data_IF_983634894090
#
_entry.id   IF_983634894090
#
_cell.length_a   1.000
_cell.length_b   1.000
_cell.length_c   1.000
_cell.angle_alpha   90.00
_cell.angle_beta   90.00
_cell.angle_gamma   90.00
#
_symmetry.space_group_name_H-M   'P 1'
#
loop_
_entity.id
_entity.type
_entity.pdbx_description
1 polymer ?
#
# COMPACT_ATOMS: atom_id res chain seq x y z
N UNK A 1 20.96 9.86 20.04
CA UNK A 1 20.45 9.47 18.60
C UNK A 1 19.75 8.66 18.64
N UNK A 2 18.76 8.93 17.54
CA UNK A 2 17.79 7.45 17.35
C UNK A 2 18.07 6.94 16.62
N UNK A 3 18.06 5.57 16.38
CA UNK A 3 17.97 4.90 14.92
C UNK A 3 17.06 5.50 13.29
N UNK A 4 16.34 6.03 13.78
CA UNK A 4 15.32 6.87 12.64
C UNK A 4 14.95 7.69 12.26
N UNK A 5 16.39 8.91 13.04
CA UNK A 5 15.51 10.26 13.38
C UNK A 5 14.77 10.92 13.79
N UNK A 6 14.44 12.53 13.06
CA UNK A 6 13.65 13.10 13.87
C UNK A 6 12.50 12.90 12.92
N UNK A 7 12.21 12.22 11.79
CA UNK A 7 11.22 12.37 11.00
C UNK A 7 10.87 11.43 11.15
N UNK A 8 10.81 10.54 12.25
CA UNK A 8 9.62 8.95 12.19
C UNK A 8 9.27 9.63 12.87
N UNK A 9 7.74 8.56 12.75
CA UNK A 9 6.28 9.27 13.39
C UNK A 9 6.00 8.79 14.57
N UNK A 10 5.55 9.74 15.34
CA UNK A 10 5.28 9.00 17.08
C UNK A 10 4.17 8.05 16.87
N UNK A 11 3.05 8.32 15.70
CA UNK A 11 2.04 7.51 15.97
C UNK A 11 1.84 7.23 14.73
N UNK A 12 1.34 5.81 13.83
CA UNK A 12 1.27 5.86 12.68
C UNK A 12 0.21 6.83 11.98
N UNK A 13 0.58 6.79 10.34
CA UNK A 13 0.31 7.77 9.62
C UNK A 13 -1.33 7.80 9.24
N UNK A 14 -1.91 8.69 8.92
CA UNK A 14 -3.12 8.86 9.04
C UNK A 14 -3.45 8.01 7.55
N UNK A 15 -2.53 8.34 6.83
CA UNK A 15 -2.76 7.47 5.67
C UNK A 15 -1.37 7.13 4.56
N UNK A 16 -1.50 5.78 3.80
CA UNK A 16 -0.64 5.46 3.34
C UNK A 16 -0.62 4.96 2.05
N UNK A 17 0.08 5.44 0.73
CA UNK A 17 -0.43 4.92 -0.89
C UNK A 17 1.22 3.99 -0.20
N UNK A 18 0.55 2.39 -1.33
CA UNK A 18 1.69 1.76 -1.04
C UNK A 18 1.87 1.62 -3.21
N UNK A 19 3.18 1.71 -3.94
CA UNK A 19 3.17 1.16 -5.06
C UNK A 19 3.95 0.65 -5.52
N UNK A 20 2.97 -0.89 -5.73
CA UNK A 20 3.97 -1.97 -5.80
C UNK A 20 2.80 -2.75 -4.76
N UNK A 21 2.77 -4.29 -5.44
CA UNK A 21 1.52 -5.23 -4.62
C UNK A 21 2.50 -7.04 -4.52
N UNK A 22 3.53 -6.74 -4.90
CA UNK A 22 4.77 -7.70 -4.22
C UNK A 22 4.48 -8.49 -2.62
N UNK A 23 4.79 -9.29 -2.35
CA UNK A 23 5.03 -9.66 -0.95
C UNK A 23 5.04 -8.60 0.33
N UNK A 24 6.39 -7.79 0.37
CA UNK A 24 6.38 -7.00 0.58
C UNK A 24 5.79 -5.78 0.83
N UNK A 25 5.07 -5.17 -0.07
CA UNK A 25 3.90 -4.53 0.12
C UNK A 25 2.55 -5.17 0.65
N UNK A 26 2.47 -6.65 0.77
CA UNK A 26 1.28 -7.06 1.18
C UNK A 26 2.08 -6.81 3.14
N UNK A 27 2.92 -7.26 3.22
CA UNK A 27 3.18 -7.41 4.97
C UNK A 27 2.77 -5.89 5.43
N UNK A 28 3.25 -5.21 4.64
CA UNK A 28 3.33 -3.92 4.68
C UNK A 28 2.14 -3.31 5.01
N UNK A 29 0.96 -3.31 4.29
CA UNK A 29 -0.08 -2.98 3.66
C UNK A 29 -0.66 -3.66 5.32
N UNK A 30 -0.23 -4.63 5.33
CA UNK A 30 -1.42 -5.46 6.32
C UNK A 30 -1.18 -4.92 8.09
N UNK A 31 0.45 -4.80 8.15
CA UNK A 31 0.65 -4.38 9.37
C UNK A 31 0.58 -2.72 9.52
N UNK A 32 0.11 -1.65 8.50
CA UNK A 32 0.11 -0.96 8.74
C UNK A 32 -1.63 -0.45 8.53
N UNK A 33 -2.36 -1.04 8.04
CA UNK A 33 -3.83 -0.79 8.53
C UNK A 33 -4.40 -1.27 9.92
N UNK A 34 -3.81 -2.68 10.00
CA UNK A 34 -3.90 -2.95 11.25
C UNK A 34 -4.12 -2.37 12.39
N UNK A 35 -2.59 -1.54 12.23
CA UNK A 35 -2.53 -0.07 13.20
C UNK A 35 -3.68 1.00 13.29
N UNK A 36 -4.05 1.11 12.27
CA UNK A 36 -5.96 1.83 11.69
C UNK A 36 -4.90 2.87 10.89
N UNK A 37 -4.04 2.65 9.94
CA UNK A 37 -3.52 3.72 9.12
C UNK A 37 -4.72 3.24 7.58
N UNK A 38 -5.11 4.06 7.17
CA UNK A 38 -5.85 4.23 5.66
C UNK A 38 -4.60 3.70 4.51
N UNK A 39 -4.92 2.54 4.41
CA UNK A 39 -3.62 1.88 3.15
C UNK A 39 -4.41 2.20 1.79
N UNK A 40 -3.72 2.11 0.96
CA UNK A 40 -3.99 2.41 -0.73
C UNK A 40 -3.05 1.54 -1.43
N UNK A 41 -3.51 0.10 -2.07
CA UNK A 41 -2.28 -0.37 -2.65
C UNK A 41 -2.48 -0.35 -4.27
N UNK A 42 -1.95 0.33 -4.70
CA UNK A 42 -1.70 0.43 -6.36
C UNK A 42 -0.63 -0.76 -7.02
N UNK A 43 -0.93 -1.51 -7.87
CA UNK A 43 -0.34 -2.50 -8.41
C UNK A 43 -0.62 -2.60 -9.90
N UNK A 44 0.23 -2.39 -10.87
CA UNK A 44 0.05 -2.77 -12.33
C UNK A 44 -0.23 -3.75 -12.76
N UNK A 45 -0.24 -5.07 -12.61
CA UNK A 45 -0.10 -6.28 -12.44
C UNK A 45 -1.51 -6.49 -12.33
N UNK A 46 -2.20 -7.51 -12.74
CA UNK A 46 -3.82 -8.17 -12.47
C UNK A 46 -4.02 -8.42 -11.19
N UNK A 47 -2.81 -8.99 -10.56
CA UNK A 47 -3.04 -9.82 -9.07
C UNK A 47 -1.82 -8.91 -7.96
N UNK A 48 -2.24 -8.88 -6.92
CA UNK A 48 -1.14 -8.99 -5.86
C UNK A 48 -0.78 -10.37 -5.68
N UNK A 49 0.76 -10.29 -5.38
CA UNK A 49 1.32 -11.09 -5.23
C UNK A 49 1.59 -12.38 -6.51
N UNK A 50 1.78 -11.31 -7.37
CA UNK A 50 1.68 -12.44 -8.83
C UNK A 50 3.03 -13.69 -8.74
N UNK A 51 3.75 -13.71 -8.33
CA UNK A 51 4.81 -15.03 -8.19
C UNK A 51 4.38 -16.35 -6.85
N UNK A 52 2.98 -16.24 -6.55
CA UNK A 52 2.14 -17.07 -5.58
C UNK A 52 1.16 -17.68 -6.78
N UNK A 53 0.67 -18.38 -6.23
CA UNK A 53 -0.29 -19.62 -6.85
C UNK A 53 -1.15 -18.31 -6.70
N UNK A 54 -2.54 -18.62 -8.36
CA UNK A 54 -4.18 -17.84 -8.26
C UNK A 54 -4.66 -17.59 -7.53
N UNK A 55 -4.91 -18.76 -6.66
CA UNK A 55 -5.79 -19.05 -5.44
C UNK A 55 -5.67 -18.12 -4.30
N UNK A 56 -4.23 -18.09 -4.02
CA UNK A 56 -3.87 -17.51 -2.89
C UNK A 56 -3.83 -15.99 -2.76
N UNK A 57 -3.18 -15.70 -4.26
CA UNK A 57 -3.35 -13.92 -4.57
C UNK A 57 -5.00 -13.55 -4.36
N UNK A 58 -5.94 -14.23 -5.29
CA UNK A 58 -7.36 -14.03 -5.37
C UNK A 58 -8.21 -14.24 -3.60
N UNK A 59 -7.25 -14.77 -2.64
CA UNK A 59 -7.81 -14.86 -1.35
C UNK A 59 -7.02 -13.95 -0.46
N UNK A 60 -6.22 -13.00 -1.02
CA UNK A 60 -5.46 -12.44 -0.06
C UNK A 60 -5.97 -10.97 -0.67
N UNK A 61 -6.38 -10.66 -2.15
CA UNK A 61 -6.86 -9.26 -2.57
C UNK A 61 -8.43 -9.15 -1.80
N UNK A 62 -9.16 -10.30 -1.66
CA UNK A 62 -10.49 -10.16 -1.48
C UNK A 62 -10.45 -9.52 0.25
N UNK A 63 -9.43 -10.29 1.28
CA UNK A 63 -9.23 -10.19 2.36
C UNK A 63 -9.27 -8.66 2.54
N UNK A 64 -8.01 -8.07 1.86
CA UNK A 64 -7.56 -6.66 1.88
C UNK A 64 -8.47 -5.83 1.65
N UNK A 65 -9.33 -5.82 0.65
CA UNK A 65 -10.41 -4.89 -0.02
C UNK A 65 -11.49 -4.99 1.83
N UNK A 66 -11.36 -5.71 2.46
CA UNK A 66 -12.44 -5.54 3.57
C UNK A 66 -11.68 -4.38 4.80
N UNK A 67 -10.14 -4.18 4.17
CA UNK A 67 -9.88 -3.23 5.30
C UNK A 67 -9.05 -1.93 4.14
N UNK A 68 -8.60 -2.21 3.58
CA UNK A 68 -7.90 -1.10 2.82
C UNK A 68 -8.23 -0.94 1.18
N UNK A 69 -8.10 -0.42 0.65
CA UNK A 69 -8.24 0.02 -0.86
C UNK A 69 -6.63 -0.89 -1.90
N UNK A 70 -7.63 -1.62 -2.47
CA UNK A 70 -6.08 -2.27 -3.76
C UNK A 70 -7.28 -1.74 -4.86
N UNK A 71 -6.30 -1.55 -5.91
CA UNK A 71 -5.93 -1.16 -6.96
C UNK A 71 -4.99 -1.91 -8.28
N UNK A 72 -5.14 -2.87 -8.39
CA UNK A 72 -4.58 -3.65 -9.28
C UNK A 72 -4.94 -3.27 -10.96
N UNK A 73 -4.39 -3.98 -11.72
CA UNK A 73 -4.01 -2.85 -12.67
C UNK A 73 -3.96 -2.02 -13.41
N UNK A 74 -3.51 -1.08 -12.38
CA UNK A 74 -3.29 0.65 -12.23
C UNK A 74 -2.06 0.91 -11.71
N UNK A 75 -0.99 0.97 -12.82
CA UNK A 75 0.42 1.84 -13.32
C UNK A 75 0.57 3.35 -12.52
N UNK A 76 1.06 3.42 -11.49
CA UNK A 76 1.50 4.94 -11.15
C UNK A 76 2.38 5.41 -12.10
N UNK A 77 1.75 6.87 -12.42
CA UNK A 77 2.92 7.48 -13.45
C UNK A 77 3.40 8.71 -12.79
N UNK A 78 2.99 9.32 -11.78
CA UNK A 78 3.25 10.49 -11.27
C UNK A 78 3.07 10.54 -9.85
N UNK A 79 3.95 10.91 -9.44
CA UNK A 79 3.97 11.44 -7.66
C UNK A 79 4.63 12.77 -7.75
N UNK A 80 3.46 13.78 -6.80
CA UNK A 80 3.24 14.91 -6.80
C UNK A 80 3.42 15.11 -5.10
N UNK A 81 3.20 16.58 -4.88
CA UNK A 81 2.77 17.09 -3.57
C UNK A 81 1.76 17.95 -3.83
N UNK A 82 0.79 18.24 -2.90
CA UNK A 82 -0.84 19.33 -2.49
C UNK A 82 -0.51 19.84 -1.49
N UNK A 83 -0.47 21.01 -1.47
CA UNK A 83 -0.33 21.31 0.36
C UNK A 83 0.48 20.74 0.82
N UNK A 84 0.14 19.89 1.69
CA UNK A 84 1.13 19.36 2.88
C UNK A 84 1.09 17.30 2.64
N UNK A 85 0.57 17.30 1.84
CA UNK A 85 0.02 16.11 1.37
C UNK A 85 0.62 15.34 -0.20
N UNK A 86 1.12 14.28 -0.01
CA UNK A 86 1.50 13.21 -0.69
C UNK A 86 0.91 12.48 -1.55
N UNK A 87 0.95 13.22 -3.07
CA UNK A 87 -0.37 12.47 -4.54
C UNK A 87 0.02 11.51 -4.98
N UNK A 88 -0.01 10.10 -5.71
CA UNK A 88 0.11 9.88 -6.83
C UNK A 88 -1.13 9.83 -7.51
N UNK A 89 -0.96 9.39 -9.37
CA UNK A 89 -1.43 9.73 -10.19
C UNK A 89 -1.40 8.31 -10.88
N UNK A 90 -2.35 7.53 -10.99
CA UNK A 90 -2.66 5.89 -11.57
C UNK A 90 -3.56 6.06 -12.70
N UNK A 91 -2.81 5.39 -13.89
CA UNK A 91 -3.68 4.68 -14.99
C UNK A 91 -3.72 3.09 -14.78
#
# INVERSE_FOLDING_TARGET
MNFFGDKFPKKPWESLIIIGGGVIAAEFAHIFSAFGTQVTIVEMLPQLVMTEEPEISEFLERNFKKHMTVLVNHKAIKVGTKKKFKTVTAQ
#
